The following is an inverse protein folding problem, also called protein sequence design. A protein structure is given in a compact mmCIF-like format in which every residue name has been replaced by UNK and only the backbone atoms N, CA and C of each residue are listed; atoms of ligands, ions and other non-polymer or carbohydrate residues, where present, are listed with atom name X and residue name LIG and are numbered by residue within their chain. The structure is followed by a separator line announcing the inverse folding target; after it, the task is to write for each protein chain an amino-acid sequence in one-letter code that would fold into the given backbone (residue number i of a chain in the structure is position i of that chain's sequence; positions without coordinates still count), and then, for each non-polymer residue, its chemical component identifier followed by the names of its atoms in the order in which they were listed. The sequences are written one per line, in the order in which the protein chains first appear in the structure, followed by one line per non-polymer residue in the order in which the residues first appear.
data_IF_421652991066
#
_entry.id   IF_421652991066
#
_cell.length_a   1.000
_cell.length_b   1.000
_cell.length_c   1.000
_cell.angle_alpha   90.00
_cell.angle_beta   90.00
_cell.angle_gamma   90.00
#
_symmetry.space_group_name_H-M   'P 1'
#
loop_
_entity.id
_entity.type
_entity.pdbx_description
1 polymer ?
#
# COMPACT_ATOMS: atom_id res chain seq x y z
N UNK A 1 8.67 14.81 -27.14
CA UNK A 1 8.01 14.20 -25.90
C UNK A 1 8.97 13.16 -25.29
N UNK A 2 9.66 13.74 -24.14
CA UNK A 2 10.06 12.62 -23.19
C UNK A 2 9.05 11.91 -22.76
N UNK A 3 8.79 10.79 -22.57
CA UNK A 3 8.17 9.84 -22.33
C UNK A 3 9.00 9.48 -20.45
N UNK A 4 8.06 9.98 -19.83
CA UNK A 4 8.75 9.50 -18.27
C UNK A 4 8.73 8.20 -17.94
N UNK A 5 9.67 7.70 -17.60
CA UNK A 5 9.04 5.52 -17.04
C UNK A 5 8.60 5.67 -15.90
N UNK A 6 8.34 4.95 -15.04
CA UNK A 6 7.70 4.54 -13.83
C UNK A 6 8.50 3.48 -13.52
N UNK A 7 8.74 3.36 -12.25
CA UNK A 7 9.24 2.50 -11.40
C UNK A 7 8.49 2.05 -10.10
N UNK A 8 8.05 1.34 -9.49
CA UNK A 8 7.57 1.02 -8.29
C UNK A 8 8.32 -0.18 -7.36
N UNK A 9 8.71 0.04 -6.62
CA UNK A 9 9.26 -0.56 -5.90
C UNK A 9 9.01 -0.82 -4.56
N UNK A 10 8.62 -1.98 -3.99
CA UNK A 10 7.90 -2.77 -3.10
C UNK A 10 8.34 -3.86 -2.02
N UNK A 11 8.03 -3.34 -0.36
CA UNK A 11 8.72 -4.04 0.09
C UNK A 11 7.73 -4.30 1.51
N UNK A 12 7.79 -5.52 1.76
CA UNK A 12 7.03 -6.14 2.52
C UNK A 12 7.19 -5.98 4.26
N UNK A 13 6.77 -5.64 5.24
CA UNK A 13 7.11 -5.31 6.77
C UNK A 13 6.23 -6.19 7.36
N UNK A 14 6.59 -7.07 8.22
CA UNK A 14 6.08 -7.71 8.67
C UNK A 14 6.15 -7.43 10.28
N UNK A 15 4.46 -8.07 11.34
CA UNK A 15 4.83 -7.89 12.31
C UNK A 15 6.00 -8.35 13.10
N UNK A 16 6.95 -7.73 14.07
CA UNK A 16 7.50 -8.28 14.73
C UNK A 16 7.33 -9.26 15.76
N UNK A 17 8.16 -10.53 15.81
CA UNK A 17 7.86 -11.42 17.18
C UNK A 17 7.83 -11.33 18.19
N UNK A 18 8.71 -10.14 18.76
CA UNK A 18 8.63 -9.76 20.31
C UNK A 18 8.05 -8.44 20.42
N UNK A 19 7.51 -7.85 19.71
CA UNK A 19 6.20 -6.76 19.81
C UNK A 19 5.20 -6.51 18.38
N UNK A 20 4.32 -6.80 18.77
CA UNK A 20 2.75 -7.16 17.05
C UNK A 20 2.80 -6.04 16.70
N UNK A 21 2.65 -4.56 17.43
CA UNK A 21 2.62 -3.49 17.23
C UNK A 21 3.46 -2.92 16.01
N UNK A 22 4.74 -3.25 16.50
CA UNK A 22 6.10 -2.93 16.16
C UNK A 22 6.29 -3.56 14.32
N UNK A 23 6.51 -2.95 13.01
CA UNK A 23 6.55 -3.58 11.88
C UNK A 23 8.16 -3.89 11.45
N UNK A 24 8.91 -4.69 11.34
CA UNK A 24 9.73 -5.34 10.78
C UNK A 24 10.29 -5.09 8.95
N UNK A 25 10.95 -4.92 8.76
CA UNK A 25 11.05 -4.61 7.29
C UNK A 25 11.89 -6.23 6.89
N UNK A 26 10.89 -7.07 6.13
CA UNK A 26 10.73 -8.58 6.01
C UNK A 26 12.31 -8.76 4.73
N UNK A 27 12.18 -10.19 3.95
CA UNK A 27 13.50 -10.08 3.01
C UNK A 27 12.62 -9.80 1.70
N UNK A 28 11.81 -10.26 1.71
CA UNK A 28 10.62 -9.90 0.29
C UNK A 28 10.80 -8.18 -0.10
N UNK A 29 11.40 -8.21 -1.25
CA UNK A 29 11.56 -7.07 -1.68
C UNK A 29 11.90 -7.07 -2.89
N UNK A 30 10.73 -6.57 -4.06
CA UNK A 30 10.68 -6.34 -5.85
C UNK A 30 10.27 -5.30 -6.30
N UNK A 31 10.47 -4.89 -7.52
CA UNK A 31 10.19 -3.98 -8.37
C UNK A 31 9.64 -4.39 -9.64
N UNK A 32 9.03 -4.00 -10.25
CA UNK A 32 8.02 -3.90 -11.53
C UNK A 32 9.21 -2.98 -13.00
N UNK A 33 10.16 -2.83 -12.75
CA UNK A 33 11.04 -2.67 -14.31
C UNK A 33 11.80 -4.12 -14.33
N UNK A 34 12.27 -4.44 -15.22
CA UNK A 34 12.61 -5.80 -15.82
C UNK A 34 13.85 -6.09 -16.02
N UNK A 35 14.66 -5.45 -14.82
CA UNK A 35 15.99 -5.93 -14.20
C UNK A 35 16.16 -5.11 -12.78
N UNK A 36 16.81 -6.46 -12.22
CA UNK A 36 17.15 -6.43 -10.92
C UNK A 36 17.62 -5.02 -10.53
N UNK A 37 17.39 -4.22 -9.04
CA UNK A 37 18.23 -2.92 -9.05
C UNK A 37 18.38 -2.84 -7.88
N UNK A 38 19.94 -2.22 -7.23
CA UNK A 38 19.76 -1.51 -6.23
C UNK A 38 19.69 -0.29 -5.92
N UNK A 39 18.98 -0.27 -4.85
CA UNK A 39 18.56 1.62 -4.33
C UNK A 39 18.67 1.64 -3.26
N UNK A 40 19.19 2.71 -2.72
CA UNK A 40 18.88 3.07 -1.34
C UNK A 40 17.40 3.51 -1.01
N UNK A 41 17.01 2.64 -0.21
CA UNK A 41 15.71 2.98 0.25
C UNK A 41 15.50 4.14 1.05
N UNK A 42 14.51 5.10 1.19
CA UNK A 42 14.21 6.47 1.79
C UNK A 42 14.33 6.66 2.94
N UNK A 43 13.93 5.40 3.38
CA UNK A 43 13.84 5.49 5.14
C UNK A 43 14.93 4.86 5.98
N UNK A 44 15.15 3.95 5.62
CA UNK A 44 16.30 3.45 5.94
C UNK A 44 17.66 3.91 5.43
N UNK A 45 17.75 4.61 4.83
CA UNK A 45 19.19 4.87 4.06
C UNK A 45 20.19 4.06 3.64
N UNK A 46 19.51 2.65 3.71
CA UNK A 46 20.79 1.38 3.18
C UNK A 46 20.37 1.08 1.63
N UNK A 47 21.08 0.38 1.24
CA UNK A 47 21.43 0.28 0.07
C UNK A 47 20.61 -1.22 -0.08
N UNK A 48 19.41 -1.63 -0.70
CA UNK A 48 18.61 -2.35 -1.04
C UNK A 48 18.39 -2.76 -2.52
N UNK A 49 18.64 -4.29 -2.56
CA UNK A 49 18.25 -5.25 -4.20
C UNK A 49 17.29 -5.82 -4.21
N UNK A 50 16.44 -5.52 -5.07
CA UNK A 50 15.12 -5.46 -5.10
C UNK A 50 15.20 -6.23 -6.41
N UNK A 51 14.47 -7.57 -6.32
CA UNK A 51 13.81 -8.68 -7.34
C UNK A 51 13.32 -7.73 -8.47
N UNK A 52 13.45 -7.99 -9.63
CA UNK A 52 12.37 -8.27 -10.70
C UNK A 52 11.35 -9.20 -10.48
N UNK A 53 10.14 -8.92 -10.48
CA UNK A 53 9.01 -9.23 -10.39
C UNK A 53 7.76 -8.49 -11.66
N UNK A 54 7.16 -8.95 -12.12
CA UNK A 54 6.27 -8.97 -13.31
C UNK A 54 4.64 -8.17 -12.26
N UNK A 55 4.54 -6.98 -11.97
CA UNK A 55 3.13 -7.07 -11.38
C UNK A 55 2.39 -5.58 -11.48
N UNK A 56 1.12 -5.05 -11.29
CA UNK A 56 0.84 -4.14 -11.88
C UNK A 56 -0.08 -3.28 -10.44
N UNK A 57 0.38 -2.04 -10.17
CA UNK A 57 -0.45 -1.54 -9.11
C UNK A 57 -1.76 -1.21 -9.51
N UNK A 58 -3.04 -0.89 -9.47
CA UNK A 58 -3.94 -0.44 -9.50
C UNK A 58 -4.60 0.47 -8.26
N UNK A 59 -4.68 1.86 -8.64
CA UNK A 59 -5.67 2.39 -7.65
C UNK A 59 -7.03 1.94 -7.66
N UNK A 60 -7.40 1.13 -7.02
CA UNK A 60 -8.83 1.32 -6.65
C UNK A 60 -10.01 2.86 -6.85
N UNK A 61 -10.82 3.45 -7.65
CA UNK A 61 -11.06 3.90 -7.70
C UNK A 61 -12.34 4.49 -6.45
N UNK A 62 -12.09 4.88 -5.73
CA UNK A 62 -13.01 5.54 -4.47
C UNK A 62 -14.14 5.86 -4.80
N UNK A 63 -15.63 4.85 -4.35
CA UNK A 63 -16.53 5.07 -4.93
C UNK A 63 -16.93 6.53 -3.76
N UNK A 64 -17.57 7.31 -4.89
CA UNK A 64 -18.01 8.68 -4.43
C UNK A 64 -18.76 8.94 -3.12
N UNK A 65 -17.89 8.94 -2.22
CA UNK A 65 -18.57 8.98 -0.50
C UNK A 65 -18.17 8.44 0.47
N UNK A 66 -17.16 7.44 -0.20
CA UNK A 66 -16.63 6.70 1.13
C UNK A 66 -15.18 6.51 0.92
N UNK A 67 -14.53 7.03 2.56
CA UNK A 67 -13.08 6.95 2.96
C UNK A 67 -12.49 5.80 2.93
N UNK A 68 -12.85 5.08 1.65
CA UNK A 68 -11.70 4.01 1.39
C UNK A 68 -10.92 3.97 0.72
N UNK A 69 -9.18 4.44 0.35
CA UNK A 69 -8.92 4.22 -0.55
C UNK A 69 -8.49 2.59 -0.54
N UNK A 70 -8.43 2.15 -1.30
CA UNK A 70 -8.07 0.52 -1.90
C UNK A 70 -7.80 0.54 -3.10
N UNK A 71 -5.56 -0.23 -2.78
CA UNK A 71 -5.70 -0.33 -3.91
C UNK A 71 -5.03 -2.17 -4.37
N UNK A 72 -4.67 -2.35 -4.87
CA UNK A 72 -4.92 -3.79 -5.73
C UNK A 72 -3.10 -4.13 -6.49
N UNK A 73 -2.32 -5.12 -5.93
CA UNK A 73 -1.02 -5.59 -6.62
C UNK A 73 -1.68 -5.99 -7.31
N UNK A 74 -1.68 -6.78 -8.52
CA UNK A 74 -1.61 -7.50 -9.65
C UNK A 74 -0.36 -8.35 -10.09
N UNK A 75 -0.56 -10.00 -10.32
CA UNK A 75 1.05 -10.51 -11.24
C UNK A 75 0.52 -12.00 -11.18
N UNK A 76 1.54 -12.74 -11.73
CA UNK A 76 1.64 -13.52 -12.40
C UNK A 76 1.29 -14.92 -11.00
N UNK A 77 0.27 -15.24 -11.04
CA UNK A 77 0.28 -16.43 -9.79
C UNK A 77 1.65 -17.84 -9.90
N UNK A 78 2.50 -17.97 -10.62
CA UNK A 78 3.51 -18.38 -10.91
C UNK A 78 4.44 -17.34 -10.56
N UNK A 79 4.89 -16.21 -10.23
CA UNK A 79 5.69 -15.34 -9.86
C UNK A 79 6.44 -16.20 -8.57
N UNK A 80 8.42 -15.97 -9.09
CA UNK A 80 8.28 -16.21 -7.51
C UNK A 80 9.14 -14.97 -7.14
N UNK A 81 10.07 -14.89 -6.06
CA UNK A 81 10.67 -13.55 -5.68
C UNK A 81 11.62 -14.48 -4.88
N UNK A 82 12.80 -14.45 -5.17
CA UNK A 82 13.82 -15.21 -4.74
C UNK A 82 13.11 -16.96 -5.13
N UNK A 83 13.44 -17.61 -3.54
CA UNK A 83 13.07 -19.07 -3.68
C UNK A 83 11.34 -19.40 -3.28
N UNK A 84 10.91 -18.36 -2.79
CA UNK A 84 9.60 -18.20 -2.71
C UNK A 84 8.47 -18.10 -3.82
N UNK A 85 7.68 -18.84 -4.07
CA UNK A 85 6.60 -18.45 -5.02
C UNK A 85 5.66 -17.75 -4.29
N UNK A 86 5.01 -16.44 -5.44
CA UNK A 86 4.66 -15.25 -4.59
C UNK A 86 2.97 -15.76 -3.67
N UNK A 87 1.78 -16.83 -4.22
CA UNK A 87 1.33 -16.98 -3.64
C UNK A 87 1.34 -17.47 -1.83
N UNK A 88 2.69 -17.85 -1.66
CA UNK A 88 2.44 -18.40 -0.62
C UNK A 88 2.90 -17.07 0.19
N UNK A 89 3.62 -16.05 -0.60
CA UNK A 89 4.01 -14.91 0.10
C UNK A 89 2.94 -14.02 0.89
N UNK A 90 2.16 -14.19 -0.46
CA UNK A 90 0.31 -13.36 -0.41
C UNK A 90 -0.77 -13.77 0.70
N UNK A 91 0.16 -15.19 0.71
CA UNK A 91 -1.31 -15.61 2.05
C UNK A 91 -0.87 -15.53 3.21
N UNK A 92 1.17 -15.46 3.55
CA UNK A 92 1.60 -15.11 4.59
C UNK A 92 1.29 -13.71 5.05
N UNK A 93 1.49 -13.15 3.72
CA UNK A 93 1.16 -11.71 4.38
C UNK A 93 -0.38 -11.22 4.75
N UNK A 94 -1.07 -11.78 4.25
CA UNK A 94 -2.61 -11.77 4.77
C UNK A 94 -2.78 -12.38 6.06
N UNK A 95 -2.64 -13.42 6.34
CA UNK A 95 -2.68 -14.54 7.54
C UNK A 95 -2.04 -13.31 8.97
N UNK A 96 -0.68 -13.26 8.59
CA UNK A 96 0.15 -12.32 9.66
C UNK A 96 -0.36 -10.94 9.82
N UNK A 97 -1.04 -10.42 8.87
CA UNK A 97 -1.07 -8.73 8.35
C UNK A 97 0.05 -7.71 7.96
N UNK A 98 0.66 -8.35 7.56
CA UNK A 98 1.70 -7.62 6.69
C UNK A 98 1.26 -6.29 6.69
N UNK A 99 2.40 -5.10 6.55
CA UNK A 99 2.17 -4.04 5.69
C UNK A 99 3.17 -4.45 4.45
N UNK A 100 2.59 -3.59 3.58
CA UNK A 100 3.67 -3.38 2.33
C UNK A 100 3.68 -1.66 2.13
N UNK A 101 5.31 -1.22 1.85
CA UNK A 101 5.01 0.18 1.51
C UNK A 101 5.92 -0.25 -0.30
N UNK A 102 5.14 0.58 -0.84
CA UNK A 102 5.52 1.19 -2.38
C UNK A 102 6.13 2.38 -2.37
N UNK A 103 7.36 2.44 -3.29
CA UNK A 103 7.89 3.62 -3.30
C UNK A 103 7.63 3.71 -5.12
N UNK A 104 7.11 4.44 -5.68
CA UNK A 104 6.99 5.01 -7.00
C UNK A 104 8.20 6.10 -7.39
N UNK A 105 8.70 5.69 -8.00
CA UNK A 105 10.28 6.60 -8.86
C UNK A 105 9.75 6.88 -10.45
N UNK A 106 10.33 7.94 -10.75
CA UNK A 106 10.03 8.93 -12.30
C UNK A 106 12.16 7.67 -12.25
N UNK A 107 11.73 7.08 -13.61
CA UNK A 107 13.50 6.32 -14.16
C UNK A 107 13.97 7.60 -15.77
N UNK A 108 15.02 7.80 -15.02
CA UNK A 108 15.65 8.55 -16.32
C UNK A 108 15.14 7.94 -17.35
N UNK A 109 14.70 7.87 -19.21
CA UNK A 109 14.40 7.14 -19.95
C UNK A 109 16.02 6.97 -20.86
N UNK A 110 16.48 7.47 -20.47
CA UNK A 110 18.17 7.52 -21.15
C UNK A 110 19.06 6.27 -20.41
N UNK A 111 19.16 6.18 -18.92
CA UNK A 111 19.85 5.18 -18.29
C UNK A 111 19.08 4.19 -17.43
N UNK A 112 18.22 4.61 -17.68
CA UNK A 112 16.56 3.58 -16.54
C UNK A 112 17.57 3.74 -14.68
N UNK A 113 18.02 4.78 -14.29
CA UNK A 113 18.61 5.54 -13.20
C UNK A 113 17.30 5.68 -12.76
N UNK A 114 17.33 5.72 -11.10
CA UNK A 114 16.35 6.10 -10.58
C UNK A 114 16.25 8.09 -10.49
N UNK A 115 15.58 8.75 -11.24
CA UNK A 115 15.93 9.95 -11.46
C UNK A 115 15.04 11.03 -9.85
N UNK A 116 13.79 10.43 -9.76
CA UNK A 116 13.13 11.48 -8.51
C UNK A 116 12.11 10.43 -7.89
N UNK A 117 11.99 10.52 -6.56
CA UNK A 117 10.96 9.79 -5.71
C UNK A 117 9.85 10.39 -6.06
N UNK A 118 8.40 9.75 -6.64
CA UNK A 118 7.31 10.59 -6.79
C UNK A 118 6.40 10.48 -5.51
N UNK A 119 6.63 9.40 -4.52
CA UNK A 119 5.47 9.33 -3.99
C UNK A 119 5.93 7.65 -2.93
N UNK A 120 6.21 7.84 -1.80
CA UNK A 120 6.02 6.54 -0.74
C UNK A 120 4.44 6.42 0.30
N UNK A 121 3.96 5.16 -0.14
CA UNK A 121 3.09 4.85 0.72
C UNK A 121 3.14 3.39 1.19
N UNK A 122 2.03 3.44 2.37
CA UNK A 122 2.24 2.21 3.18
C UNK A 122 0.47 1.53 3.19
N UNK A 123 0.44 0.66 2.92
CA UNK A 123 -0.52 -0.10 2.60
C UNK A 123 -0.74 -1.39 3.57
N UNK A 124 -1.80 -1.38 3.87
CA UNK A 124 -2.41 -3.19 5.05
C UNK A 124 -2.96 -4.01 3.61
N UNK A 125 -1.71 -5.03 3.97
CA UNK A 125 -2.75 -6.11 3.35
C UNK A 125 -3.75 -7.17 3.85
N UNK A 126 -5.19 -6.95 3.07
CA UNK A 126 -6.03 -7.12 3.46
C UNK A 126 -6.42 -8.53 3.01
N UNK A 127 -6.96 -8.71 1.79
CA UNK A 127 -7.23 -10.25 1.59
C UNK A 127 -6.08 -10.07 0.18
N UNK A 128 -6.54 -11.81 -0.68
CA UNK A 128 -5.81 -12.00 -1.68
C UNK A 128 -6.76 -12.85 -2.43
N UNK A 129 -6.73 -12.64 -3.91
CA UNK A 129 -8.27 -13.54 -4.71
C UNK A 129 -7.00 -14.23 -6.03
N UNK A 130 -7.29 -14.99 -6.34
CA UNK A 130 -6.45 -16.15 -7.35
C UNK A 130 -7.93 -16.06 -8.30
N UNK A 131 -7.17 -16.19 -9.42
CA UNK A 131 -7.68 -17.15 -11.10
C UNK A 131 -6.46 -17.90 -10.79
N UNK A 132 -6.69 -18.50 -12.12
CA UNK A 132 -5.72 -19.58 -13.06
C UNK A 132 -4.53 -19.19 -13.05
N UNK A 133 -4.35 -17.89 -13.68
CA UNK A 133 -3.46 -17.50 -13.98
C UNK A 133 -2.78 -16.20 -13.20
N UNK A 134 -3.03 -15.58 -12.77
CA UNK A 134 -3.21 -14.25 -11.70
C UNK A 134 -3.38 -14.37 -10.27
N UNK A 135 -2.52 -14.11 -9.55
CA UNK A 135 -3.45 -13.41 -7.81
C UNK A 135 -3.22 -11.84 -7.93
N UNK A 136 -4.31 -11.77 -7.48
CA UNK A 136 -4.53 -10.01 -7.15
C UNK A 136 -4.15 -9.80 -5.59
N UNK A 137 -3.77 -9.36 -4.92
CA UNK A 137 -3.61 -8.61 -3.53
C UNK A 137 -4.01 -7.72 -3.19
N UNK A 138 -5.66 -7.38 -2.21
CA UNK A 138 -6.01 -6.39 -2.12
C UNK A 138 -5.23 -5.45 -0.84
N UNK A 139 -4.77 -4.30 -1.05
CA UNK A 139 -4.00 -3.25 -0.16
C UNK A 139 -5.52 -2.27 0.55
N UNK A 140 -5.45 -2.47 1.70
CA UNK A 140 -6.29 -1.15 2.54
C UNK A 140 -5.37 -0.13 3.14
N UNK A 141 -5.72 1.28 2.89
CA UNK A 141 -5.13 1.99 4.19
C UNK A 141 -5.10 1.43 5.20
N UNK A 142 -3.84 1.66 6.30
CA UNK A 142 -3.75 1.67 7.39
C UNK A 142 -4.89 2.26 8.41
N UNK A 143 -5.14 3.75 7.77
CA UNK A 143 -6.52 4.41 9.06
C UNK A 143 -7.73 3.75 8.75
N UNK A 144 -8.09 3.19 7.24
CA UNK A 144 -9.01 2.35 7.66
C UNK A 144 -9.03 0.92 8.11
N UNK A 145 -7.80 0.12 8.53
CA UNK A 145 -7.67 -1.36 8.89
C UNK A 145 -7.72 -0.79 10.69
N UNK A 146 -7.87 0.46 11.31
CA UNK A 146 -8.16 0.56 12.55
C UNK A 146 -9.70 0.88 12.31
N UNK A 147 -10.21 0.01 11.86
CA UNK A 147 -11.69 -0.22 11.93
C UNK A 147 -12.50 0.58 13.37
N UNK A 148 -12.05 1.82 12.93
CA UNK A 148 -13.19 2.69 13.97
C UNK A 148 -13.59 2.19 14.80
N UNK A 149 -12.53 1.78 16.29
CA UNK A 149 -12.56 2.39 17.64
C UNK A 149 -12.36 3.73 18.00
N UNK A 150 -12.43 4.91 16.79
CA UNK A 150 -12.60 5.92 17.08
C UNK A 150 -13.93 5.86 17.77
N UNK A 151 -13.71 5.87 19.23
CA UNK A 151 -14.94 5.90 19.70
C UNK A 151 -16.79 6.92 19.13
N UNK A 152 -17.27 6.01 18.68
CA UNK A 152 -18.80 6.51 17.41
C UNK A 152 -19.39 7.31 18.65
N UNK A 153 -18.22 8.56 19.17
CA UNK A 153 -19.24 9.64 19.85
C UNK A 153 -20.62 10.29 18.77
N UNK A 154 -21.51 9.54 18.69
CA UNK A 154 -22.34 10.74 18.54
C UNK A 154 -22.69 11.81 19.16
N UNK A 155 -22.19 12.79 18.72
CA UNK A 155 -22.51 13.95 18.88
C UNK A 155 -24.18 14.24 19.96
N UNK A 156 -24.02 13.73 20.81
CA UNK A 156 -25.07 13.67 21.76
C UNK A 156 -25.14 15.32 22.36
N UNK A 157 -26.72 15.62 22.63
CA UNK A 157 -26.83 17.18 23.10
C UNK A 157 -25.88 17.09 24.36
N UNK A 158 -25.37 16.03 25.20
CA UNK A 158 -24.66 16.13 26.01
C UNK A 158 -23.38 16.48 26.05
N UNK A 159 -22.88 16.40 25.00
CA UNK A 159 -21.72 16.23 24.57
C UNK A 159 -21.12 17.88 23.97
N UNK A 160 -22.40 18.69 23.38
CA UNK A 160 -22.23 19.71 22.70
C UNK A 160 -23.30 20.62 23.14
N UNK A 161 -24.05 20.84 24.01
CA UNK A 161 -24.94 21.46 24.44
C UNK A 161 -26.50 21.30 23.85
N UNK A 162 -26.95 22.09 24.01
CA UNK A 162 -28.26 22.16 23.58
C UNK A 162 -27.87 23.07 22.04
N UNK A 163 -27.94 22.02 20.42
CA UNK A 163 -27.87 22.79 19.23
C UNK A 163 -28.80 23.57 19.12
N UNK A 164 -28.59 24.38 18.72
CA UNK A 164 -29.73 25.63 17.54
C UNK A 164 -30.34 24.89 16.71
N UNK A 165 -31.85 24.67 17.28
CA UNK A 165 -32.88 24.26 16.26
C UNK A 165 -33.39 25.67 15.56
N UNK A 166 -33.01 25.56 14.54
CA UNK A 166 -34.33 26.29 13.78
C UNK A 166 -33.91 27.67 13.75
N UNK A 167 -32.84 28.47 13.60
CA UNK A 167 -32.86 30.03 13.40
C UNK A 167 -33.65 30.02 12.05
N UNK A 168 -34.57 30.34 12.50
CA UNK A 168 -35.68 30.91 11.13
C UNK A 168 -34.59 32.47 10.64
N UNK A 169 -34.19 32.38 10.03
CA UNK A 169 -33.47 33.61 8.98
C UNK A 169 -34.73 34.00 8.25
N UNK A 170 -35.40 35.05 9.01
CA UNK A 170 -36.17 35.99 8.35
C UNK A 170 -34.74 36.82 7.59
N UNK A 171 -35.05 36.71 5.94
CA UNK A 171 -34.57 37.67 5.38
C UNK A 171 -35.19 38.72 5.20
N UNK A 172 -35.38 40.28 5.82
CA UNK A 172 -35.68 41.50 5.60
C UNK A 172 -34.98 41.86 4.34
#
# INVERSE_FOLDING_TARGET
MSGYAVCNYVWFRRPSTLNPDIYEYGPYKFQNFFVNATRTHNVNSFPQTYEFAPFALATGSGEKGGDRSTNTLVTGASTEIGATIILNLFRQAVDERWLLEVETVSLDPSTFADDQLISTETWRVGSYEMDTKTITLRLISPLDAVQGQVPNRRLTEDLVGALPTTGSFSLF
#
